data_IF_864871064904
#
_entry.id   IF_864871064904
#
_cell.length_a   1.000
_cell.length_b   1.000
_cell.length_c   1.000
_cell.angle_alpha   90.00
_cell.angle_beta   90.00
_cell.angle_gamma   90.00
#
_symmetry.space_group_name_H-M   'P 1'
#
loop_
_entity.id
_entity.type
_entity.pdbx_description
1 polymer ?
#
# COMPACT_ATOMS: atom_id res chain seq x y z
N UNK A 1 -22.03 19.29 1.57
CA UNK A 1 -20.89 19.50 0.84
C UNK A 1 -20.55 18.74 -0.45
N UNK A 2 -19.88 20.04 -1.42
CA UNK A 2 -19.79 19.53 -2.88
C UNK A 2 -17.76 18.86 -3.03
N UNK A 3 -18.16 17.78 -2.91
CA UNK A 3 -16.74 16.84 -2.90
C UNK A 3 -16.39 16.59 -4.62
N UNK A 4 -14.75 16.75 -4.85
CA UNK A 4 -14.51 16.05 -5.99
C UNK A 4 -13.29 14.81 -5.15
N UNK A 5 -13.16 13.71 -5.67
CA UNK A 5 -12.31 12.74 -5.27
C UNK A 5 -11.29 12.19 -6.35
N UNK A 6 -10.39 12.23 -6.25
CA UNK A 6 -8.77 11.71 -6.42
C UNK A 6 -8.15 10.77 -5.87
N UNK A 7 -8.72 9.29 -6.76
CA UNK A 7 -8.03 8.52 -6.30
C UNK A 7 -7.71 7.03 -8.05
N UNK A 8 -7.07 6.42 -7.47
CA UNK A 8 -7.06 5.09 -8.48
C UNK A 8 -6.94 3.43 -7.75
N UNK A 9 -6.46 3.18 -6.77
CA UNK A 9 -6.56 1.92 -6.28
C UNK A 9 -7.66 1.03 -5.70
N UNK A 10 -7.84 0.64 -5.68
CA UNK A 10 -8.48 -0.41 -4.70
C UNK A 10 -8.98 0.38 -3.32
N UNK A 11 -7.54 0.67 -2.61
CA UNK A 11 -7.47 1.60 -1.22
C UNK A 11 -9.18 3.00 -1.72
N UNK A 12 -8.46 3.54 -2.38
CA UNK A 12 -9.22 5.03 -3.04
C UNK A 12 -10.52 4.60 -3.10
N UNK A 13 -10.89 3.25 -3.93
CA UNK A 13 -12.24 3.15 -4.09
C UNK A 13 -13.16 2.21 -2.91
N UNK A 14 -12.47 2.23 -1.71
CA UNK A 14 -13.42 2.16 -0.62
C UNK A 14 -13.75 3.09 0.08
N UNK A 15 -12.64 4.20 -0.30
CA UNK A 15 -13.02 5.42 1.07
C UNK A 15 -14.43 6.22 -0.33
N UNK A 16 -14.29 5.76 -1.40
CA UNK A 16 -15.20 6.51 -2.70
C UNK A 16 -16.70 6.09 -2.16
N UNK A 17 -16.87 4.86 -1.94
CA UNK A 17 -17.92 3.80 -1.93
C UNK A 17 -18.55 4.69 -0.74
N UNK A 18 -17.51 4.69 0.05
CA UNK A 18 -17.99 4.99 1.61
C UNK A 18 -18.61 6.44 1.49
N UNK A 19 -17.93 7.11 1.29
CA UNK A 19 -18.42 8.95 0.75
C UNK A 19 -19.45 8.75 -0.03
N UNK A 20 -19.91 7.80 -0.98
CA UNK A 20 -20.99 7.70 -1.61
C UNK A 20 -22.92 7.39 -1.00
N UNK A 21 -22.44 6.70 0.21
CA UNK A 21 -23.33 6.49 1.85
C UNK A 21 -24.06 7.71 2.04
N UNK A 22 -23.07 8.78 2.14
CA UNK A 22 -23.04 10.12 2.86
C UNK A 22 -24.28 10.59 2.23
N UNK A 23 -24.64 12.31 2.77
CA UNK A 23 -25.20 12.87 2.17
C UNK A 23 -24.31 13.89 1.36
N UNK A 24 -23.38 13.87 0.94
CA UNK A 24 -22.32 14.22 0.08
C UNK A 24 -22.58 14.39 -1.41
N UNK A 25 -22.29 15.51 -1.80
CA UNK A 25 -22.38 15.48 -3.55
C UNK A 25 -20.99 15.34 -3.94
N UNK A 26 -21.08 14.04 -4.73
CA UNK A 26 -19.70 14.08 -5.39
C UNK A 26 -19.54 14.41 -6.31
N UNK A 27 -19.25 15.34 -6.84
CA UNK A 27 -19.42 16.48 -7.77
C UNK A 27 -18.55 15.88 -9.30
N UNK A 28 -17.43 15.18 -8.98
CA UNK A 28 -16.57 14.68 -10.02
C UNK A 28 -15.66 13.69 -9.32
N UNK A 29 -14.90 12.96 -10.16
CA UNK A 29 -13.99 11.87 -9.75
C UNK A 29 -12.38 11.68 -10.86
N UNK A 30 -11.37 11.86 -10.27
CA UNK A 30 -10.35 12.19 -10.78
C UNK A 30 -9.71 10.63 -10.73
N UNK A 31 -8.90 10.17 -11.42
CA UNK A 31 -8.35 9.10 -11.75
C UNK A 31 -6.97 8.77 -12.68
N UNK A 32 -6.28 8.22 -12.71
CA UNK A 32 -5.06 7.94 -13.19
C UNK A 32 -6.01 7.38 -14.85
N UNK A 33 -4.96 7.64 -16.16
CA UNK A 33 -6.19 7.15 -17.52
C UNK A 33 -5.54 5.71 -17.51
N UNK A 34 -6.32 5.21 -18.02
CA UNK A 34 -6.35 3.38 -18.05
C UNK A 34 -4.96 2.96 -18.56
N UNK A 35 -4.91 1.86 -17.84
CA UNK A 35 -3.93 1.19 -18.35
C UNK A 35 -3.81 0.06 -18.49
N UNK A 36 -2.84 -0.33 -19.53
CA UNK A 36 -2.66 -1.97 -19.59
C UNK A 36 -2.94 -2.67 -18.77
N UNK A 37 -3.56 -4.00 -17.95
CA UNK A 37 -3.24 -4.54 -17.45
C UNK A 37 -3.49 -6.43 -17.95
N UNK A 38 -2.79 -7.09 -17.02
CA UNK A 38 -3.42 -8.70 -17.18
C UNK A 38 -2.31 -9.45 -17.90
N UNK A 39 -2.66 -10.14 -18.37
CA UNK A 39 -1.78 -11.59 -19.33
C UNK A 39 -2.33 -11.34 -21.22
N UNK A 40 -3.61 -10.61 -21.08
CA UNK A 40 -3.81 -9.84 -22.46
C UNK A 40 -3.33 -8.48 -22.42
N UNK A 41 -3.25 -7.58 -21.85
CA UNK A 41 -2.14 -6.31 -22.05
C UNK A 41 -3.70 -5.29 -22.48
N UNK A 42 -5.20 -5.26 -22.25
CA UNK A 42 -6.21 -5.26 -22.29
C UNK A 42 -6.15 -3.97 -21.26
N UNK A 43 -6.73 -2.95 -22.18
CA UNK A 43 -6.71 -1.19 -21.03
C UNK A 43 -8.04 -1.43 -20.29
N UNK A 44 -7.59 -1.37 -19.12
CA UNK A 44 -8.11 -1.73 -17.75
C UNK A 44 -8.18 -0.27 -17.24
N UNK A 45 -9.48 -0.16 -16.59
CA UNK A 45 -9.77 1.32 -16.25
C UNK A 45 -9.78 1.27 -14.60
N UNK A 46 -9.37 2.09 -13.86
CA UNK A 46 -9.35 1.99 -12.10
C UNK A 46 -10.13 1.94 -11.44
N UNK A 47 -9.92 0.76 -10.23
CA UNK A 47 -11.22 0.50 -9.18
C UNK A 47 -11.91 2.01 -9.33
N UNK A 48 -11.56 2.92 -8.93
CA UNK A 48 -12.10 4.48 -8.37
C UNK A 48 -13.33 5.22 -9.82
N UNK A 49 -12.40 4.46 -11.04
CA UNK A 49 -13.07 4.92 -12.44
C UNK A 49 -14.47 3.92 -12.57
N UNK A 50 -14.46 2.53 -12.44
CA UNK A 50 -15.34 1.85 -12.59
C UNK A 50 -16.34 2.20 -11.21
N UNK A 51 -16.17 2.46 -10.39
CA UNK A 51 -17.15 2.83 -8.96
C UNK A 51 -17.80 4.24 -9.89
N UNK A 52 -17.04 4.90 -10.24
CA UNK A 52 -17.90 6.41 -10.47
C UNK A 52 -18.94 6.11 -11.85
N UNK A 53 -18.09 5.52 -12.96
CA UNK A 53 -19.42 4.94 -14.09
C UNK A 53 -20.68 4.58 -13.26
N UNK A 54 -20.62 3.73 -12.41
CA UNK A 54 -21.84 2.95 -11.93
C UNK A 54 -22.89 3.56 -11.06
N UNK A 55 -22.13 4.57 -10.34
CA UNK A 55 -22.38 6.26 -9.94
C UNK A 55 -23.23 6.84 -10.72
N UNK A 56 -22.58 7.31 -12.00
CA UNK A 56 -22.71 8.13 -13.69
C UNK A 56 -21.70 9.38 -12.45
N UNK A 57 -21.58 9.48 -12.06
CA UNK A 57 -20.02 10.84 -11.67
C UNK A 57 -19.38 11.04 -12.80
N UNK A 58 -19.17 11.99 -13.11
CA UNK A 58 -18.71 12.79 -14.20
C UNK A 58 -16.61 12.10 -13.62
N UNK A 59 -15.92 11.56 -14.77
CA UNK A 59 -14.78 10.96 -14.73
C UNK A 59 -13.65 12.25 -15.76
N UNK A 60 -12.63 12.31 -14.61
CA UNK A 60 -11.56 13.33 -15.24
C UNK A 60 -10.26 12.35 -15.26
N UNK A 61 -9.29 12.07 -16.53
CA UNK A 61 -8.46 11.66 -16.40
C UNK A 61 -7.20 12.44 -16.51
N UNK A 62 -6.71 13.27 -16.64
CA UNK A 62 -5.60 14.51 -16.83
C UNK A 62 -4.06 13.69 -16.86
N UNK A 63 -3.23 14.31 -17.26
CA UNK A 63 -1.96 13.25 -17.31
C UNK A 63 -1.44 14.07 -16.63
N UNK A 64 -1.34 15.74 -16.04
CA UNK A 64 -0.56 15.83 -14.89
C UNK A 64 -1.50 17.68 -15.18
N UNK A 65 -1.79 18.40 -13.79
CA UNK A 65 -1.47 19.44 -13.65
C UNK A 65 -0.72 20.68 -13.66
N UNK A 66 0.35 20.33 -14.66
CA UNK A 66 1.45 21.74 -14.50
C UNK A 66 0.82 22.98 -15.23
N UNK A 67 1.31 23.84 -14.55
CA UNK A 67 0.79 25.51 -15.43
C UNK A 67 1.96 25.65 -16.43
N UNK A 68 2.38 24.96 -16.81
CA UNK A 68 4.02 25.14 -18.25
C UNK A 68 3.11 24.64 -18.94
N UNK A 69 1.97 23.98 -18.98
CA UNK A 69 1.31 23.51 -20.33
C UNK A 69 0.00 23.39 -20.49
N UNK A 70 -0.56 23.39 -21.70
CA UNK A 70 -2.00 23.87 -21.74
C UNK A 70 -2.78 23.17 -21.54
N UNK A 71 -2.34 21.41 -21.58
CA UNK A 71 -3.16 20.00 -20.57
C UNK A 71 -3.55 20.76 -19.55
N UNK A 72 -2.34 20.99 -18.65
CA UNK A 72 -2.37 21.26 -17.49
C UNK A 72 -3.64 22.34 -17.07
N UNK A 73 -3.15 23.37 -17.80
CA UNK A 73 -3.97 24.65 -17.94
C UNK A 73 -5.63 24.36 -17.47
N UNK A 74 -6.01 23.44 -18.40
CA UNK A 74 -7.21 23.07 -19.44
C UNK A 74 -7.94 22.23 -17.82
N UNK A 75 -6.63 21.48 -17.34
CA UNK A 75 -6.83 20.45 -15.91
C UNK A 75 -7.14 21.37 -15.41
N UNK A 76 -6.30 22.54 -14.45
CA UNK A 76 -6.97 23.69 -13.65
C UNK A 76 -8.38 24.14 -13.91
N UNK A 77 -8.71 24.63 -14.87
CA UNK A 77 -9.47 25.07 -15.13
C UNK A 77 -11.25 24.37 -14.69
N UNK A 78 -11.14 23.22 -15.28
CA UNK A 78 -11.86 22.11 -15.38
C UNK A 78 -12.09 21.91 -14.04
N UNK A 79 -11.04 21.32 -12.97
CA UNK A 79 -11.34 21.31 -11.94
C UNK A 79 -11.85 22.91 -10.96
N UNK A 80 -11.03 23.83 -11.28
CA UNK A 80 -11.75 24.89 -10.45
C UNK A 80 -13.62 25.52 -11.20
N UNK A 81 -13.90 24.69 -12.38
CA UNK A 81 -15.43 25.18 -12.68
C UNK A 81 -16.34 24.13 -12.08
N UNK A 82 -15.81 23.27 -11.40
CA UNK A 82 -16.75 22.20 -10.30
C UNK A 82 -17.21 22.78 -9.26
N UNK A 83 -16.22 24.30 -8.60
CA UNK A 83 -16.76 24.72 -7.50
C UNK A 83 -16.83 23.94 -6.20
N UNK A 84 -16.07 22.77 -5.66
CA UNK A 84 -16.19 22.10 -4.98
C UNK A 84 -15.58 22.59 -3.56
N UNK A 85 -16.19 22.61 -2.39
CA UNK A 85 -15.98 22.42 -1.18
C UNK A 85 -14.74 21.92 -0.69
N UNK A 86 -14.46 20.85 -0.85
CA UNK A 86 -13.35 19.68 -0.55
C UNK A 86 -13.01 19.30 -1.67
N UNK A 87 -11.73 18.26 -1.93
CA UNK A 87 -10.88 17.80 -2.39
C UNK A 87 -10.51 16.52 -1.55
N UNK A 88 -10.76 15.29 -1.56
CA UNK A 88 -10.32 14.20 -1.09
C UNK A 88 -9.49 13.23 -2.34
N UNK A 89 -8.22 13.17 -1.22
CA UNK A 89 -7.21 12.46 -2.24
C UNK A 89 -6.82 11.17 -1.61
N UNK A 90 -6.67 10.06 -2.61
CA UNK A 90 -6.25 8.67 -1.98
C UNK A 90 -5.08 7.70 -2.81
N UNK A 91 -3.92 7.91 -2.58
CA UNK A 91 -3.45 7.16 -3.52
C UNK A 91 -3.63 7.10 -5.02
N UNK A 92 -4.20 8.61 -6.03
CA UNK A 92 -4.07 9.17 -6.84
C UNK A 92 -3.19 9.33 -7.69
N UNK A 93 -1.52 9.00 -7.31
CA UNK A 93 -0.49 8.89 -8.22
C UNK A 93 -0.52 10.50 -9.31
N UNK A 94 -0.84 11.61 -8.61
CA UNK A 94 -0.16 12.94 -9.56
C UNK A 94 0.02 13.93 -9.16
N UNK A 95 1.07 14.55 -8.84
CA UNK A 95 1.45 15.78 -8.07
C UNK A 95 0.36 16.92 -8.46
N UNK A 96 0.17 17.57 -7.21
CA UNK A 96 -0.92 18.39 -7.26
C UNK A 96 -0.14 19.72 -7.10
N UNK A 97 -0.42 20.85 -7.88
CA UNK A 97 0.48 21.87 -7.75
C UNK A 97 -0.71 22.70 -6.76
N UNK A 98 0.17 23.83 -6.25
CA UNK A 98 -0.44 24.64 -4.70
C UNK A 98 -1.86 24.94 -5.82
N UNK A 99 -2.07 25.54 -6.96
CA UNK A 99 -2.73 26.14 -7.25
C UNK A 99 -4.01 25.53 -7.29
N UNK A 100 -3.58 23.85 -7.56
CA UNK A 100 -4.80 22.64 -7.64
C UNK A 100 -4.86 22.59 -5.98
N UNK A 101 -4.26 22.53 -4.88
CA UNK A 101 -4.57 22.48 -3.66
C UNK A 101 -5.32 23.69 -3.17
N UNK A 102 -5.17 24.84 -3.31
CA UNK A 102 -5.74 26.24 -3.15
C UNK A 102 -7.48 26.31 -3.64
N UNK A 103 -7.42 25.63 -4.83
CA UNK A 103 -8.84 25.59 -5.32
C UNK A 103 -9.72 25.24 -5.17
N UNK A 104 -10.19 24.42 -4.07
CA UNK A 104 -11.92 23.80 -3.11
C UNK A 104 -11.59 24.42 -1.76
N UNK A 105 -13.07 25.46 -1.90
CA UNK A 105 -13.05 26.14 -0.60
C UNK A 105 -12.07 26.20 0.34
N UNK A 106 -12.03 24.26 1.12
CA UNK A 106 -11.63 23.77 2.27
C UNK A 106 -10.27 23.11 2.02
N UNK A 107 -10.18 23.25 0.77
CA UNK A 107 -8.37 22.70 -0.02
C UNK A 107 -8.68 21.15 -0.23
N UNK A 108 -7.52 20.14 -0.04
CA UNK A 108 -7.45 18.95 -0.41
C UNK A 108 -7.07 18.88 0.73
N UNK A 109 -7.48 16.98 1.33
CA UNK A 109 -7.71 16.40 2.05
C UNK A 109 -6.60 14.86 1.78
N UNK A 110 -5.87 14.69 2.15
CA UNK A 110 -5.39 13.00 1.35
C UNK A 110 -5.54 11.78 2.62
N UNK A 111 -5.79 10.71 2.56
CA UNK A 111 -5.68 9.80 3.09
C UNK A 111 -4.57 9.02 2.87
N UNK A 112 -3.82 9.15 3.99
CA UNK A 112 -2.48 8.39 3.93
C UNK A 112 -2.23 7.63 4.87
N UNK A 113 -1.40 6.38 4.39
CA UNK A 113 -1.89 5.02 5.15
C UNK A 113 -0.46 5.06 6.15
N UNK A 114 -0.49 5.71 7.08
CA UNK A 114 0.49 5.69 8.39
C UNK A 114 0.16 6.67 8.93
N UNK A 115 1.05 6.45 9.93
CA UNK A 115 0.48 7.66 11.30
C UNK A 115 2.01 8.84 10.89
N UNK A 116 1.47 9.55 10.26
CA UNK A 116 2.30 10.55 10.24
C UNK A 116 2.92 11.20 11.27
N UNK A 117 4.08 11.50 12.02
CA UNK A 117 5.26 12.30 10.26
C UNK A 117 5.95 11.10 10.07
N UNK A 118 6.05 9.74 10.41
CA UNK A 118 6.68 8.42 10.45
C UNK A 118 5.81 7.86 9.10
N UNK A 119 6.63 7.36 8.72
CA UNK A 119 6.22 6.93 6.69
C UNK A 119 5.26 7.57 6.06
N UNK A 120 5.94 8.80 5.47
CA UNK A 120 5.95 9.97 4.78
C UNK A 120 6.47 9.14 3.34
N UNK A 121 5.26 9.05 2.48
CA UNK A 121 6.10 8.93 0.92
C UNK A 121 5.22 6.88 0.38
N UNK A 122 5.96 5.95 -0.58
CA UNK A 122 5.31 5.91 -1.71
C UNK A 122 4.76 4.16 -1.09
N UNK A 123 5.29 3.81 -0.25
CA UNK A 123 5.35 2.51 0.70
C UNK A 123 5.14 2.03 2.06
N UNK A 124 4.26 3.03 2.96
CA UNK A 124 4.03 2.82 4.32
C UNK A 124 3.84 1.73 4.82
N UNK A 125 2.90 1.25 4.08
CA UNK A 125 2.09 0.45 4.59
C UNK A 125 3.33 -1.28 4.98
N UNK A 126 4.28 -1.27 3.67
CA UNK A 126 5.20 -2.29 2.94
C UNK A 126 6.48 -1.81 4.46
N UNK A 127 7.17 -0.91 4.56
CA UNK A 127 7.94 -0.56 5.39
C UNK A 127 7.67 -0.53 6.81
N UNK A 128 6.53 -0.33 6.97
CA UNK A 128 6.01 -0.58 8.66
C UNK A 128 5.95 -2.33 8.90
N UNK A 129 5.60 -3.17 8.07
CA UNK A 129 5.85 -4.67 8.56
C UNK A 129 7.05 -4.63 8.39
N UNK A 130 7.78 -4.55 7.61
CA UNK A 130 9.83 -4.94 7.11
C UNK A 130 10.17 -4.42 8.36
N UNK A 131 10.14 -3.18 9.15
CA UNK A 131 10.65 -2.74 9.87
C UNK A 131 10.44 -3.76 11.30
N UNK A 132 9.28 -4.05 11.41
CA UNK A 132 8.37 -4.77 12.28
C UNK A 132 7.84 -3.69 13.45
N UNK A 133 7.42 -2.75 13.17
CA UNK A 133 6.43 -2.32 13.52
C UNK A 133 4.86 -2.73 13.63
N UNK A 134 4.78 -2.09 15.42
CA UNK A 134 3.68 -2.85 16.22
C UNK A 134 2.71 -2.60 15.56
N UNK A 135 2.39 -1.41 15.30
CA UNK A 135 1.15 -0.87 14.72
C UNK A 135 1.56 0.52 13.71
N UNK A 136 0.46 0.35 12.98
CA UNK A 136 0.13 1.44 11.94
C UNK A 136 -1.10 2.08 12.21
N UNK A 137 -1.31 3.07 10.72
CA UNK A 137 -3.02 3.44 11.05
C UNK A 137 -2.94 4.30 9.29
N UNK A 138 -4.01 5.25 9.66
CA UNK A 138 -3.91 6.42 8.60
C UNK A 138 -4.19 7.56 9.54
N UNK A 139 -3.93 8.54 8.43
CA UNK A 139 -3.65 10.03 8.89
C UNK A 139 -4.68 10.30 7.97
N UNK A 140 -5.35 11.30 8.14
CA UNK A 140 -6.16 12.52 7.18
C UNK A 140 -5.18 13.82 7.72
N UNK A 141 -4.81 14.01 6.58
CA UNK A 141 -4.06 15.59 6.26
C UNK A 141 -4.34 16.70 5.39
N UNK A 142 -3.91 17.58 5.81
CA UNK A 142 -4.49 18.67 4.79
C UNK A 142 -3.65 19.05 3.89
N UNK A 143 -3.24 19.03 2.36
CA UNK A 143 -2.41 18.73 1.75
C UNK A 143 -1.77 20.07 1.61
N UNK A 144 0.00 19.85 1.14
CA UNK A 144 0.59 20.48 1.28
C UNK A 144 1.58 20.74 0.06
N UNK A 145 2.41 21.68 -0.25
CA UNK A 145 3.18 21.44 -1.37
C UNK A 145 4.57 20.65 -0.80
N UNK A 146 4.74 19.18 -1.04
CA UNK A 146 5.79 18.36 -0.91
C UNK A 146 5.10 16.99 -0.28
N UNK A 147 6.24 16.07 -0.57
CA UNK A 147 5.70 14.65 -0.13
C UNK A 147 5.21 14.37 1.04
N UNK A 148 4.01 14.36 1.61
CA UNK A 148 3.09 13.91 2.98
C UNK A 148 3.30 14.80 4.13
N UNK A 149 3.80 15.94 3.67
CA UNK A 149 4.04 17.18 4.86
C UNK A 149 3.00 18.28 5.02
N UNK A 150 1.61 17.69 5.22
CA UNK A 150 0.50 19.01 5.09
C UNK A 150 0.55 18.32 6.55
N UNK A 151 -0.28 19.33 7.19
CA UNK A 151 -0.47 19.32 8.62
C UNK A 151 -1.90 18.11 9.30
N UNK A 152 -1.49 17.41 10.26
CA UNK A 152 -2.33 15.97 10.33
C UNK A 152 -3.71 16.77 11.02
N UNK A 153 -4.96 15.98 10.41
CA UNK A 153 -5.76 16.28 11.12
C UNK A 153 -6.80 15.49 12.12
N UNK A 154 -6.78 14.21 11.52
CA UNK A 154 -7.25 13.00 12.48
C UNK A 154 -6.24 11.43 12.08
N UNK A 155 -5.84 11.08 13.41
CA UNK A 155 -5.26 9.21 13.45
C UNK A 155 -5.84 8.26 13.45
N UNK A 156 -6.06 7.33 13.03
CA UNK A 156 -6.60 6.25 13.69
C UNK A 156 -5.81 4.91 13.31
N UNK A 157 -5.41 4.49 14.56
CA UNK A 157 -4.34 3.17 14.63
C UNK A 157 -4.83 2.14 14.57
N UNK A 158 -3.84 1.49 13.79
CA UNK A 158 -4.14 -0.36 13.31
C UNK A 158 -3.53 -0.96 13.52
N UNK A 159 -3.55 -2.00 14.91
CA UNK A 159 -2.33 -2.78 14.75
C UNK A 159 -1.92 -3.47 13.65
N UNK A 160 -0.48 -4.32 13.95
CA UNK A 160 0.34 -5.16 12.91
C UNK A 160 0.15 -6.49 13.40
N UNK A 161 -0.42 -7.18 13.28
CA UNK A 161 -0.30 -8.89 13.50
C UNK A 161 0.62 -9.47 13.37
N UNK A 162 0.88 -10.67 13.32
CA UNK A 162 1.85 -11.07 13.27
C UNK A 162 1.76 -12.22 12.04
N UNK A 163 0.57 -11.92 11.93
CA UNK A 163 0.40 -12.87 10.29
C UNK A 163 0.05 -11.84 9.23
N UNK A 164 -0.56 -10.70 9.51
CA UNK A 164 -0.69 -9.86 8.25
C UNK A 164 0.76 -9.42 7.01
N UNK A 165 -0.24 -9.62 6.01
CA UNK A 165 1.21 -9.19 5.21
C UNK A 165 0.84 -7.59 4.69
N UNK A 166 1.34 -7.49 3.37
CA UNK A 166 1.17 -6.19 2.92
C UNK A 166 -0.62 -5.12 2.49
N UNK A 167 -1.04 -7.11 1.92
CA UNK A 167 -2.37 -6.99 0.89
C UNK A 167 -3.46 -6.73 2.46
N UNK A 168 -3.44 -7.61 3.52
CA UNK A 168 -4.25 -7.85 4.27
C UNK A 168 -4.38 -6.78 5.29
N UNK A 169 -3.27 -5.45 5.92
CA UNK A 169 -2.91 -4.62 6.11
C UNK A 169 -3.48 -3.10 5.57
N UNK A 170 -3.29 -3.41 4.18
CA UNK A 170 -3.74 -2.52 2.86
C UNK A 170 -5.49 -2.46 3.50
N UNK A 171 -5.93 -3.87 2.93
CA UNK A 171 -7.46 -3.84 3.34
C UNK A 171 -8.22 -3.31 4.87
N UNK A 172 -7.70 -3.57 5.67
CA UNK A 172 -7.37 -2.96 6.90
C UNK A 172 -7.30 -1.36 7.16
N UNK A 173 -6.33 -0.95 6.19
CA UNK A 173 -6.03 0.69 6.56
C UNK A 173 -7.19 0.79 5.61
N UNK A 174 -7.42 0.35 4.18
CA UNK A 174 -8.56 1.01 3.82
C UNK A 174 -10.02 1.17 4.07
N UNK A 175 -10.42 0.21 5.38
CA UNK A 175 -11.67 0.73 5.66
C UNK A 175 -11.35 1.73 7.00
N UNK A 176 -10.71 1.77 7.58
CA UNK A 176 -9.89 2.78 8.54
C UNK A 176 -10.17 4.22 8.14
N UNK A 177 -9.25 4.13 6.74
CA UNK A 177 -9.20 5.49 5.99
C UNK A 177 -10.71 5.80 5.72
N UNK A 178 -11.51 5.28 5.00
CA UNK A 178 -13.03 5.58 4.83
C UNK A 178 -13.79 5.93 5.79
N UNK A 179 -14.00 5.31 6.72
CA UNK A 179 -13.98 5.74 8.12
C UNK A 179 -13.71 7.10 8.75
N UNK A 180 -12.25 7.32 9.01
CA UNK A 180 -12.04 8.56 9.35
C UNK A 180 -11.81 9.45 8.60
N UNK A 181 -12.33 9.49 7.22
CA UNK A 181 -12.74 10.28 6.37
C UNK A 181 -13.96 11.23 6.42
N UNK A 182 -14.88 9.60 6.68
CA UNK A 182 -16.38 9.89 6.74
C UNK A 182 -16.62 10.72 7.99
N UNK A 183 -15.52 10.38 8.70
CA UNK A 183 -15.86 11.54 10.61
C UNK A 183 -15.43 12.51 10.44
N UNK A 184 -14.49 13.37 9.55
CA UNK A 184 -14.01 14.58 9.17
C UNK A 184 -14.82 15.14 8.44
N UNK A 185 -15.83 15.10 7.77
CA UNK A 185 -16.48 15.50 6.72
C UNK A 185 -17.88 15.26 6.79
N UNK A 186 -18.24 14.64 8.35
CA UNK A 186 -19.38 14.24 8.50
C UNK A 186 -20.31 15.93 8.73
N UNK A 187 -19.96 16.95 8.87
CA UNK A 187 -20.22 18.33 8.51
C UNK A 187 -19.28 19.20 8.26
N UNK A 188 -19.68 20.42 7.83
CA UNK A 188 -19.16 21.39 7.72
C UNK A 188 -18.13 22.01 8.65
N UNK A 189 -18.88 22.02 10.00
CA UNK A 189 -18.39 22.70 11.56
C UNK A 189 -17.41 21.28 11.73
N UNK A 190 -17.85 19.94 11.51
CA UNK A 190 -16.59 18.95 11.69
C UNK A 190 -15.59 19.26 11.03
N UNK A 191 -15.49 19.56 9.42
CA UNK A 191 -14.26 19.64 8.59
C UNK A 191 -13.71 21.05 9.74
N UNK A 192 -14.13 22.12 9.58
CA UNK A 192 -13.48 23.23 10.13
C UNK A 192 -13.28 23.24 11.59
N UNK A 193 -13.47 22.01 12.16
CA UNK A 193 -13.04 21.96 13.30
C UNK A 193 -11.88 21.11 13.45
N UNK A 194 -11.73 20.51 12.57
CA UNK A 194 -10.26 19.28 12.19
C UNK A 194 -9.82 20.60 11.67
N UNK A 195 -10.00 20.96 11.14
CA UNK A 195 -8.68 22.04 10.11
C UNK A 195 -8.49 23.26 11.24
N UNK A 196 -8.65 23.21 12.17
CA UNK A 196 -8.63 24.32 13.24
C UNK A 196 -7.54 23.74 14.15
N UNK A 197 -8.17 22.76 14.67
CA UNK A 197 -7.57 21.30 15.56
C UNK A 197 -6.25 20.83 14.72
N UNK A 198 -5.94 21.07 13.76
CA UNK A 198 -4.70 20.36 13.03
C UNK A 198 -3.47 20.94 13.38
N UNK A 199 -2.41 19.72 13.42
CA UNK A 199 -1.50 19.31 13.97
C UNK A 199 -0.56 19.48 13.10
N UNK A 200 0.33 20.46 12.99
CA UNK A 200 2.20 19.82 12.30
C UNK A 200 2.89 18.90 12.34
N UNK A 201 3.62 18.36 11.39
CA UNK A 201 4.23 17.75 11.72
C UNK A 201 5.33 17.91 12.19
N UNK A 202 5.70 17.44 13.27
CA UNK A 202 8.00 17.37 13.80
C UNK A 202 8.80 16.57 12.34
N UNK A 203 9.52 17.72 12.48
CA UNK A 203 9.98 17.19 10.91
C UNK A 203 11.49 16.16 11.96
N UNK A 204 11.72 16.04 13.13
CA UNK A 204 12.54 15.56 13.84
C UNK A 204 11.94 13.47 14.12
N UNK A 205 10.79 13.47 13.96
CA UNK A 205 10.23 12.26 14.01
C UNK A 205 9.55 11.84 12.89
N UNK A 206 9.90 12.51 11.24
CA UNK A 206 9.67 11.97 10.13
C UNK A 206 10.75 10.88 9.38
N UNK A 207 9.85 9.84 9.35
CA UNK A 207 10.89 8.37 8.54
C UNK A 207 10.02 8.70 7.13
N UNK A 208 11.07 8.62 5.88
CA UNK A 208 10.19 8.47 4.81
C UNK A 208 10.39 7.14 3.96
N UNK A 209 9.16 6.27 3.42
CA UNK A 209 9.05 5.47 3.06
C UNK A 209 9.25 5.43 1.66
N UNK A 210 10.31 4.90 1.54
CA UNK A 210 10.75 5.11 0.14
C UNK A 210 10.02 3.86 -1.23
N UNK A 211 9.64 4.02 -2.17
CA UNK A 211 8.65 2.77 -3.13
C UNK A 211 9.72 1.86 -3.43
N UNK A 212 9.23 0.79 -3.20
CA UNK A 212 9.54 -0.74 -3.38
C UNK A 212 10.31 -0.65 -4.98
N UNK A 213 11.22 -1.40 -4.99
CA UNK A 213 11.97 -2.28 -5.85
C UNK A 213 11.89 -4.20 -5.75
N UNK A 214 12.20 -4.38 -7.36
CA UNK A 214 11.75 -5.75 -7.24
C UNK A 214 13.43 -6.22 -6.41
N UNK A 215 14.66 -5.57 -6.64
CA UNK A 215 15.27 -5.90 -6.01
C UNK A 215 15.46 -6.42 -4.50
N UNK A 216 15.16 -5.58 -3.77
CA UNK A 216 14.90 -5.66 -2.27
C UNK A 216 13.90 -6.78 -1.95
N UNK A 217 13.45 -7.42 -2.45
CA UNK A 217 12.36 -8.48 -2.46
C UNK A 217 13.77 -10.28 -2.68
N UNK A 218 14.93 -10.14 -2.83
CA UNK A 218 15.37 -10.83 -3.08
C UNK A 218 15.89 -10.95 -1.13
N UNK A 219 15.93 -12.61 -0.78
CA UNK A 219 15.72 -12.82 0.47
C UNK A 219 17.58 -13.52 0.46
N UNK A 220 17.76 -12.06 1.70
CA UNK A 220 19.47 -12.41 2.61
C UNK A 220 18.86 -13.89 3.05
N UNK A 221 19.30 -14.72 3.24
CA UNK A 221 19.44 -15.96 4.27
C UNK A 221 20.47 -15.35 5.57
N UNK A 222 21.21 -14.87 5.16
CA UNK A 222 22.10 -14.23 6.32
C UNK A 222 21.73 -13.22 7.34
N UNK A 223 20.07 -13.13 6.72
CA UNK A 223 19.57 -11.97 8.24
C UNK A 223 19.09 -13.28 8.87
N UNK A 224 18.29 -12.11 10.40
CA UNK A 224 17.48 -13.24 11.22
C UNK A 224 16.07 -13.74 10.74
N UNK A 225 16.14 -14.74 11.32
CA UNK A 225 14.33 -15.68 10.85
C UNK A 225 13.12 -14.39 10.80
N UNK A 226 13.01 -13.73 11.97
CA UNK A 226 12.15 -12.55 12.58
C UNK A 226 12.29 -11.38 11.15
N UNK A 227 13.73 -11.07 10.64
CA UNK A 227 13.51 -10.08 9.70
C UNK A 227 13.09 -10.74 8.13
N UNK A 228 13.45 -11.78 7.77
CA UNK A 228 13.23 -12.58 6.49
C UNK A 228 11.68 -12.69 6.63
N UNK A 229 11.21 -13.37 7.81
CA UNK A 229 9.37 -13.54 7.44
C UNK A 229 8.62 -12.21 7.82
N UNK A 230 9.07 -11.17 8.22
CA UNK A 230 8.66 -9.90 8.25
C UNK A 230 8.49 -9.52 6.62
N UNK A 231 9.88 -9.57 6.04
CA UNK A 231 10.03 -8.94 4.61
C UNK A 231 8.69 -9.95 3.53
N UNK A 232 9.20 -11.27 4.09
CA UNK A 232 8.16 -12.11 3.24
C UNK A 232 6.83 -11.87 3.08
N UNK A 233 6.10 -11.30 4.28
CA UNK A 233 5.14 -10.67 4.70
C UNK A 233 5.07 -8.86 3.56
N UNK A 234 5.91 -8.15 4.26
CA UNK A 234 5.99 -7.15 3.50
C UNK A 234 5.50 -6.95 2.27
N UNK A 235 6.63 -7.77 1.43
CA UNK A 235 6.37 -7.90 0.18
C UNK A 235 5.41 -8.93 -0.82
N UNK A 236 4.54 -9.38 0.22
CA UNK A 236 2.95 -10.16 -0.58
C UNK A 236 1.74 -9.16 -0.55
N UNK A 237 1.50 -8.60 -1.53
CA UNK A 237 1.63 -9.66 -2.75
C UNK A 237 2.73 -8.78 -4.00
N UNK A 238 3.74 -7.53 -3.91
CA UNK A 238 4.24 -7.35 -4.67
C UNK A 238 5.18 -6.64 -3.79
N UNK A 239 6.62 -7.05 -4.33
CA UNK A 239 7.04 -7.74 -5.82
C UNK A 239 7.03 -9.26 -5.01
N UNK A 240 6.69 -9.54 -4.48
CA UNK A 240 6.85 -11.02 -4.02
C UNK A 240 8.49 -11.47 -3.32
N UNK A 241 8.58 -11.89 -2.28
CA UNK A 241 9.85 -12.45 -1.79
C UNK A 241 10.44 -13.46 -2.77
N UNK A 242 11.69 -13.39 -2.74
CA UNK A 242 12.84 -14.81 -3.94
C UNK A 242 13.73 -15.13 -3.83
N UNK A 243 14.34 -16.01 -3.79
CA UNK A 243 15.37 -16.85 -3.67
C UNK A 243 15.78 -17.37 -4.94
N UNK A 244 17.05 -16.95 -5.45
CA UNK A 244 17.82 -17.25 -7.09
C UNK A 244 17.65 -18.69 -6.77
N UNK A 245 17.68 -19.56 -8.25
CA UNK A 245 17.87 -21.04 -8.17
C UNK A 245 18.81 -21.32 -9.01
N UNK A 246 18.81 -20.41 -9.62
CA UNK A 246 19.80 -19.87 -10.95
C UNK A 246 20.02 -18.51 -11.89
N UNK A 247 20.51 -18.46 -12.25
CA UNK A 247 20.92 -16.97 -13.08
C UNK A 247 19.93 -16.57 -13.45
N UNK A 248 18.54 -17.16 -14.26
CA UNK A 248 17.70 -16.85 -15.12
C UNK A 248 16.22 -17.14 -14.18
N UNK A 249 16.13 -17.87 -13.05
CA UNK A 249 15.17 -18.59 -12.30
C UNK A 249 15.19 -17.99 -11.08
N UNK A 250 14.08 -17.68 -10.63
CA UNK A 250 13.73 -17.45 -9.00
C UNK A 250 12.29 -18.15 -8.30
N UNK A 251 12.84 -18.71 -7.03
CA UNK A 251 11.71 -19.06 -6.60
C UNK A 251 11.01 -18.47 -5.39
N UNK A 252 9.93 -17.94 -5.97
CA UNK A 252 8.94 -16.77 -5.41
C UNK A 252 8.41 -17.64 -3.52
N UNK A 253 8.53 -16.86 -2.89
CA UNK A 253 8.42 -17.26 -1.43
C UNK A 253 6.86 -16.22 -0.93
N UNK A 254 5.76 -17.22 -0.82
CA UNK A 254 4.38 -15.78 -0.44
C UNK A 254 4.20 -15.76 0.55
N UNK A 255 4.57 -16.99 1.47
CA UNK A 255 4.25 -16.90 3.20
C UNK A 255 4.78 -18.08 3.91
N UNK A 256 5.51 -17.05 4.66
CA UNK A 256 6.49 -17.77 6.10
C UNK A 256 5.66 -17.58 7.38
N UNK A 257 6.43 -18.43 8.27
CA UNK A 257 6.09 -18.25 9.69
C UNK A 257 7.61 -18.48 10.58
N UNK A 258 7.73 -18.10 11.60
CA UNK A 258 8.61 -18.41 12.60
C UNK A 258 8.57 -20.04 12.59
N UNK A 259 9.84 -20.67 12.68
CA UNK A 259 9.66 -22.11 12.84
C UNK A 259 10.41 -22.29 14.18
N UNK A 260 9.79 -23.53 14.86
CA UNK A 260 10.48 -24.21 16.08
C UNK A 260 11.59 -25.43 15.71
N UNK A 261 11.79 -25.78 14.85
CA UNK A 261 12.72 -26.82 14.29
C UNK A 261 13.93 -25.85 14.30
N UNK A 262 14.55 -26.83 14.81
CA UNK A 262 16.28 -26.35 15.34
C UNK A 262 17.56 -27.41 14.38
N UNK A 263 18.56 -27.03 14.23
CA UNK A 263 19.56 -27.74 13.70
C UNK A 263 20.78 -27.48 13.91
N UNK A 264 21.82 -28.70 14.37
CA UNK A 264 23.06 -28.23 15.06
C UNK A 264 23.39 -27.86 13.78
N UNK A 265 24.62 -27.35 13.83
CA UNK A 265 25.57 -26.77 12.66
C UNK A 265 24.75 -26.71 11.19
N UNK A 266 23.60 -26.36 11.24
CA UNK A 266 23.19 -26.21 9.50
C UNK A 266 23.63 -24.71 9.53
N UNK A 267 23.54 -24.33 7.95
CA UNK A 267 24.03 -22.98 7.51
C UNK A 267 23.04 -22.39 7.42
N UNK A 268 23.33 -20.83 6.72
CA UNK A 268 22.07 -20.10 6.59
C UNK A 268 21.69 -20.35 5.12
N UNK A 269 20.40 -20.40 5.01
CA UNK A 269 19.58 -20.75 3.55
C UNK A 269 19.49 -22.45 3.78
N UNK A 270 20.10 -23.54 4.41
CA UNK A 270 19.68 -24.53 4.46
C UNK A 270 18.41 -25.49 4.85
N UNK A 271 18.04 -26.27 4.31
CA UNK A 271 16.56 -26.57 4.45
C UNK A 271 17.11 -27.77 5.69
N UNK A 272 16.44 -27.80 6.56
CA UNK A 272 16.72 -28.31 7.95
C UNK A 272 15.42 -29.27 7.97
N UNK A 273 14.18 -29.46 7.80
CA UNK A 273 12.97 -30.23 7.71
C UNK A 273 11.99 -30.13 6.89
N UNK A 274 11.72 -30.99 6.20
CA UNK A 274 9.93 -30.63 5.52
C UNK A 274 9.31 -31.61 5.95
N UNK A 275 7.95 -30.85 6.34
CA UNK A 275 6.95 -31.67 7.47
C UNK A 275 5.65 -31.15 6.33
N UNK A 276 4.85 -31.11 6.87
CA UNK A 276 3.37 -31.11 7.06
C UNK A 276 2.77 -29.85 6.67
N UNK A 277 3.90 -28.50 7.83
CA UNK A 277 3.20 -27.63 7.94
C UNK A 277 4.42 -26.32 6.74
N UNK A 278 5.19 -27.50 6.28
CA UNK A 278 6.27 -26.06 4.82
C UNK A 278 7.31 -27.06 5.21
N UNK A 279 8.52 -25.84 4.64
CA UNK A 279 9.87 -26.19 4.18
C UNK A 279 10.84 -25.41 5.62
N UNK A 280 11.35 -25.87 6.25
CA UNK A 280 11.75 -25.11 7.38
C UNK A 280 13.30 -25.06 6.51
N UNK A 281 14.05 -24.00 6.62
CA UNK A 281 15.01 -23.27 6.44
C UNK A 281 15.70 -22.35 7.05
N UNK A 282 17.02 -22.75 7.19
CA UNK A 282 17.96 -21.98 8.65
C UNK A 282 18.20 -20.72 8.24
N UNK A 283 18.19 -20.12 8.95
CA UNK A 283 18.62 -18.32 9.16
C UNK A 283 19.74 -17.76 9.50
N UNK A 284 20.40 -16.56 9.38
CA UNK A 284 21.75 -16.58 9.91
C UNK A 284 21.72 -16.30 11.06
N UNK A 285 20.80 -16.18 11.92
CA UNK A 285 20.60 -15.83 13.75
C UNK A 285 20.61 -17.56 14.37
N UNK A 286 20.50 -18.73 13.54
CA UNK A 286 20.85 -19.85 14.10
C UNK A 286 19.19 -20.40 14.32
N UNK A 287 18.26 -18.94 13.76
CA UNK A 287 16.83 -19.51 13.97
C UNK A 287 16.24 -20.12 12.77
N UNK A 288 15.02 -20.56 12.11
CA UNK A 288 14.61 -21.14 10.73
C UNK A 288 12.99 -20.08 11.40
N UNK A 289 12.85 -20.13 9.44
CA UNK A 289 11.60 -20.07 8.91
C UNK A 289 10.81 -20.77 8.55
N UNK A 290 9.43 -21.43 8.57
CA UNK A 290 8.64 -22.23 8.14
C UNK A 290 8.37 -21.82 6.49
N UNK A 291 8.55 -22.10 5.48
CA UNK A 291 7.97 -21.50 4.21
C UNK A 291 6.77 -22.13 4.02
N UNK A 292 5.13 -21.87 3.97
CA UNK A 292 4.30 -22.46 3.86
C UNK A 292 3.74 -22.32 2.11
N UNK A 293 4.16 -21.31 1.81
CA UNK A 293 3.68 -20.88 0.15
C UNK A 293 4.62 -20.75 -0.58
N UNK A 294 5.06 -20.88 -1.59
CA UNK A 294 5.67 -21.20 -2.42
C UNK A 294 5.53 -21.20 -4.04
N UNK A 295 5.87 -20.79 -4.90
CA UNK A 295 6.07 -20.43 -6.18
C UNK A 295 6.92 -20.85 -7.24
N UNK A 296 7.05 -21.76 -7.93
CA UNK A 296 8.07 -22.55 -8.89
C UNK A 296 8.53 -21.48 -10.39
N UNK A 297 9.30 -21.00 -11.20
CA UNK A 297 9.08 -20.67 -12.27
C UNK A 297 8.31 -21.07 -13.37
N UNK A 298 6.96 -20.20 -13.50
CA UNK A 298 6.36 -20.68 -14.68
C UNK A 298 4.97 -21.18 -13.73
N UNK A 299 4.97 -21.53 -12.30
CA UNK A 299 4.05 -22.31 -11.99
C UNK A 299 3.15 -21.65 -11.14
N UNK A 300 1.76 -22.56 -10.64
CA UNK A 300 0.90 -21.97 -9.56
C UNK A 300 2.19 -21.80 -8.16
N UNK A 301 1.36 -21.10 -7.29
CA UNK A 301 1.87 -20.85 -5.90
C UNK A 301 1.18 -22.52 -5.26
N UNK A 302 1.98 -22.87 -4.39
CA UNK A 302 1.67 -23.70 -4.07
C UNK A 302 1.89 -23.98 -1.80
N UNK A 303 0.67 -24.88 -1.95
CA UNK A 303 0.61 -25.00 0.18
C UNK A 303 1.78 -25.70 0.07
N UNK A 304 2.08 -25.84 1.56
CA UNK A 304 2.95 -26.98 2.26
C UNK A 304 2.53 -28.44 1.75
N UNK A 305 1.50 -28.77 1.75
CA UNK A 305 1.35 -30.34 1.19
C UNK A 305 1.58 -31.00 -0.09
N UNK A 306 1.21 -29.57 -0.60
CA UNK A 306 1.72 -29.48 -2.73
C UNK A 306 3.38 -29.56 -2.92
N UNK A 307 3.95 -28.73 -1.78
CA UNK A 307 5.26 -28.22 -2.20
C UNK A 307 5.94 -30.09 -1.28
N UNK A 308 5.99 -30.41 -0.60
CA UNK A 308 6.32 -31.77 -0.24
C UNK A 308 6.41 -32.35 -1.50
N UNK A 309 4.54 -33.20 -2.10
CA UNK A 309 4.63 -33.60 -3.34
C UNK A 309 5.46 -33.40 -4.28
N UNK A 310 5.78 -32.37 -4.41
CA UNK A 310 6.59 -32.19 -5.53
C UNK A 310 8.12 -33.10 -5.76
N UNK A 311 8.54 -33.19 -4.23
CA UNK A 311 9.79 -33.75 -4.15
C UNK A 311 11.48 -33.24 -4.73
N UNK A 312 10.92 -31.56 -4.84
CA UNK A 312 11.85 -30.84 -5.83
C UNK A 312 12.98 -30.34 -4.44
N UNK A 313 12.61 -30.15 -3.20
CA UNK A 313 13.16 -30.00 -2.15
C UNK A 313 13.98 -31.06 -1.77
N UNK A 314 15.06 -30.84 -0.56
CA UNK A 314 15.63 -31.77 0.10
C UNK A 314 15.97 -31.43 0.75
N UNK A 315 15.97 -32.38 2.41
CA UNK A 315 16.69 -32.44 3.27
C UNK A 315 18.59 -31.78 3.08
N UNK A 316 19.34 -30.34 3.02
CA UNK A 316 20.12 -30.12 3.09
C UNK A 316 20.49 -29.58 1.27
N UNK A 317 19.29 -29.28 1.22
CA UNK A 317 19.16 -28.18 0.44
C UNK A 317 19.46 -26.59 0.40
N UNK A 318 20.07 -26.11 -0.08
CA UNK A 318 20.69 -24.60 -0.02
C UNK A 318 20.33 -23.62 -0.65
N UNK A 319 19.56 -22.74 -0.13
CA UNK A 319 19.48 -21.68 -1.44
C UNK A 319 20.28 -20.62 -0.61
N UNK A 320 20.67 -19.76 -2.09
CA UNK A 320 21.88 -18.91 -1.85
C UNK A 320 21.51 -17.50 -2.20
#
# INVERSE_FOLDING_TARGET
MKIIFAGTPEFAATALATLLKTEHEIVAVYTQPDRKAGRGQKLTASAVKQLALEHNIPVYQPLHFKSSTEEGLAAQAELKALNADVMVVAAYGLILPQVVLDTPKYGCLNIHGSLLPRWRGAAPIQRAIATGDTETGVTIMKMAAGLDTGDMMLKTICPIEATDTSATLHDKLAVKGAEATVQVLESEESLQKYLAEREVQDEALTVYAHKLSKAEAQINWSQPAAEIDRNIRAFNPWPVAFTPLDDSNNLRIWNSSLSTQQATAAVAGEVIALDKDGVHVMCGDQNAICITNLQWPGGKALNAVQINQTQKLSLGYKFT
#
